data_IF_977741649595
#
_entry.id   IF_977741649595
#
_cell.length_a   1.000
_cell.length_b   1.000
_cell.length_c   1.000
_cell.angle_alpha   90.00
_cell.angle_beta   90.00
_cell.angle_gamma   90.00
#
_symmetry.space_group_name_H-M   'P 1'
#
loop_
_entity.id
_entity.type
_entity.pdbx_description
1 polymer ?
#
# COMPACT_ATOMS: atom_id res chain seq x y z
N UNK A 1 52.67 13.88 21.97
CA UNK A 1 52.25 13.57 20.50
C UNK A 1 50.89 12.46 20.96
N UNK A 2 51.07 11.41 22.12
CA UNK A 2 49.81 10.58 22.17
C UNK A 2 48.76 11.39 22.79
N UNK A 3 48.94 12.36 24.03
CA UNK A 3 47.31 12.91 24.59
C UNK A 3 47.26 14.00 23.48
N UNK A 4 47.41 14.38 22.33
CA UNK A 4 46.67 15.41 21.11
C UNK A 4 46.14 14.42 20.06
N UNK A 5 46.17 12.95 19.70
CA UNK A 5 46.05 11.92 19.04
C UNK A 5 44.49 11.48 19.86
N UNK A 6 44.60 11.50 21.24
CA UNK A 6 43.41 11.48 21.78
C UNK A 6 42.29 11.75 21.72
N UNK A 7 42.85 13.21 22.23
CA UNK A 7 42.31 14.45 22.18
C UNK A 7 41.09 14.84 20.65
N UNK A 8 42.08 14.26 20.04
CA UNK A 8 41.41 14.61 18.47
C UNK A 8 39.80 13.71 18.22
N UNK A 9 40.36 12.19 18.68
CA UNK A 9 39.76 11.31 18.10
C UNK A 9 38.28 11.06 19.15
N UNK A 10 38.48 11.80 20.39
CA UNK A 10 37.35 12.43 21.44
C UNK A 10 36.33 12.85 20.55
N UNK A 11 37.20 14.44 19.67
CA UNK A 11 36.32 15.40 19.18
C UNK A 11 35.30 15.14 18.08
N UNK A 12 36.11 14.18 16.84
CA UNK A 12 35.41 13.62 16.49
C UNK A 12 34.62 12.66 16.42
N UNK A 13 34.74 11.61 17.28
CA UNK A 13 33.43 11.16 17.88
C UNK A 13 32.64 12.15 18.29
N UNK A 14 32.29 12.86 18.83
CA UNK A 14 31.65 14.07 19.39
C UNK A 14 30.46 14.52 18.37
N UNK A 15 31.39 15.05 17.42
CA UNK A 15 30.79 15.51 16.25
C UNK A 15 29.93 14.33 15.65
N UNK A 16 30.99 13.56 15.31
CA UNK A 16 29.98 12.31 14.53
C UNK A 16 28.64 11.77 15.45
N UNK A 17 28.14 11.78 16.82
CA UNK A 17 27.43 11.49 17.64
C UNK A 17 26.36 12.59 17.45
N UNK A 18 27.00 13.76 17.71
CA UNK A 18 26.11 15.05 17.16
C UNK A 18 25.45 15.18 15.94
N UNK A 19 26.03 15.03 14.61
CA UNK A 19 25.41 14.83 13.79
C UNK A 19 24.14 13.50 13.54
N UNK A 20 24.59 12.50 14.00
CA UNK A 20 23.80 11.45 13.74
C UNK A 20 22.58 11.97 14.37
N UNK A 21 22.55 12.35 15.76
CA UNK A 21 21.66 12.62 16.56
C UNK A 21 20.91 13.76 15.74
N UNK A 22 21.29 14.96 15.27
CA UNK A 22 20.44 16.06 14.32
C UNK A 22 19.90 15.25 13.44
N UNK A 23 20.55 14.14 12.25
CA UNK A 23 19.72 13.39 11.27
C UNK A 23 18.54 12.72 12.39
N UNK A 24 18.76 12.14 13.05
CA UNK A 24 17.73 11.25 13.51
C UNK A 24 16.56 12.20 14.25
N UNK A 25 16.78 13.54 15.02
CA UNK A 25 15.98 14.20 15.51
C UNK A 25 15.13 15.19 13.98
N UNK A 26 15.37 14.88 13.33
CA UNK A 26 14.64 15.51 12.00
C UNK A 26 13.66 14.67 11.43
N UNK A 27 14.37 13.11 11.08
CA UNK A 27 13.45 12.23 11.07
C UNK A 27 12.33 12.03 12.17
N UNK A 28 12.03 12.20 13.44
CA UNK A 28 11.21 12.15 14.77
C UNK A 28 10.38 13.28 14.19
N UNK A 29 11.07 14.57 13.72
CA UNK A 29 9.99 15.52 13.87
C UNK A 29 9.08 15.29 12.03
N UNK A 30 9.74 15.01 11.11
CA UNK A 30 9.05 14.63 9.79
C UNK A 30 7.96 13.26 10.04
N UNK A 31 7.79 12.92 10.95
CA UNK A 31 7.03 11.33 11.49
C UNK A 31 5.94 12.06 12.48
N UNK A 32 6.22 12.82 12.87
CA UNK A 32 5.15 13.84 13.66
C UNK A 32 3.86 14.57 12.98
N UNK A 33 4.17 14.92 11.73
CA UNK A 33 3.28 15.56 10.76
C UNK A 33 2.31 14.51 10.33
N UNK A 34 3.03 13.75 9.57
CA UNK A 34 2.05 12.34 9.23
C UNK A 34 0.62 12.04 9.78
N UNK A 35 0.53 12.10 11.21
CA UNK A 35 -0.78 11.50 11.47
C UNK A 35 -1.77 12.70 12.17
N UNK A 36 -1.67 13.83 11.49
CA UNK A 36 -2.81 14.83 11.81
C UNK A 36 -3.41 15.05 10.23
N UNK A 37 -3.15 14.31 9.31
CA UNK A 37 -4.07 14.25 7.76
C UNK A 37 -5.55 13.23 8.10
N UNK A 38 -6.69 13.45 8.50
CA UNK A 38 -7.43 13.09 8.56
C UNK A 38 -8.39 12.94 7.33
N UNK A 39 -7.87 11.76 6.95
CA UNK A 39 -8.95 10.80 5.98
C UNK A 39 -9.79 10.66 5.89
N UNK A 40 -10.60 11.63 4.95
CA UNK A 40 -11.86 11.48 4.56
C UNK A 40 -12.11 10.49 3.60
N UNK A 41 -12.60 8.88 4.11
CA UNK A 41 -13.33 8.26 3.27
C UNK A 41 -14.30 8.73 1.44
N UNK A 42 -14.05 8.40 0.28
CA UNK A 42 -14.85 8.72 -0.33
C UNK A 42 -16.26 8.38 -0.29
N UNK A 43 -17.21 8.96 -0.52
CA UNK A 43 -18.81 8.79 -0.12
C UNK A 43 -18.76 7.53 -1.59
N UNK A 44 -20.03 6.80 -0.85
CA UNK A 44 -20.60 5.36 -1.37
C UNK A 44 -20.93 5.83 -2.88
N UNK A 45 -20.84 4.54 -3.87
CA UNK A 45 -21.28 4.37 -4.95
C UNK A 45 -22.60 3.87 -4.72
N UNK A 46 -24.17 4.38 -5.49
CA UNK A 46 -25.28 4.11 -5.37
C UNK A 46 -25.53 2.97 -6.55
N UNK A 47 -26.39 2.30 -6.67
CA UNK A 47 -26.57 0.61 -7.14
C UNK A 47 -26.91 1.92 -9.13
N UNK A 48 -26.82 2.94 -9.27
CA UNK A 48 -27.25 3.73 -10.68
C UNK A 48 -25.98 3.56 -11.28
N UNK A 49 -24.72 4.02 -10.64
CA UNK A 49 -23.53 4.04 -10.56
C UNK A 49 -22.56 2.63 -11.40
N UNK A 50 -23.53 1.52 -11.41
CA UNK A 50 -22.97 0.30 -11.45
C UNK A 50 -22.20 0.00 -13.14
N UNK A 51 -22.82 0.65 -14.02
CA UNK A 51 -22.28 0.67 -15.69
C UNK A 51 -20.31 0.89 -15.25
N UNK A 52 -20.19 1.63 -14.14
CA UNK A 52 -18.80 2.02 -13.76
C UNK A 52 -17.82 0.61 -13.54
N UNK A 53 -18.68 -0.29 -12.74
CA UNK A 53 -17.89 -1.47 -13.01
C UNK A 53 -17.44 -2.28 -14.09
N UNK A 54 -18.33 -2.17 -15.23
CA UNK A 54 -18.29 -3.04 -16.43
C UNK A 54 -17.48 -1.96 -17.53
N UNK A 55 -16.55 -0.66 -16.89
CA UNK A 55 -15.93 -0.06 -17.94
C UNK A 55 -14.80 -1.10 -18.75
N UNK A 56 -14.19 -0.71 -19.68
CA UNK A 56 -13.94 -1.19 -20.21
C UNK A 56 -11.97 -1.13 -20.45
N UNK A 57 -11.55 -0.25 -19.68
CA UNK A 57 -10.02 0.19 -18.91
C UNK A 57 -10.17 -0.64 -18.17
N UNK A 58 -11.09 -1.16 -17.20
CA UNK A 58 -10.99 -2.37 -16.24
C UNK A 58 -9.74 -3.51 -16.58
N UNK A 59 -10.42 -3.85 -17.86
CA UNK A 59 -9.16 -5.24 -18.58
C UNK A 59 -7.99 -5.00 -18.11
N UNK A 60 -7.21 -3.41 -18.80
CA UNK A 60 -5.56 -3.25 -18.71
C UNK A 60 -5.16 -2.60 -16.98
N UNK A 61 -6.33 -2.11 -16.57
CA UNK A 61 -5.96 -1.17 -14.95
C UNK A 61 -5.97 -2.71 -14.06
N UNK A 62 -7.31 -3.41 -14.14
CA UNK A 62 -7.44 -4.20 -13.15
C UNK A 62 -7.02 -5.72 -12.96
N UNK A 63 -6.88 -6.19 -14.52
CA UNK A 63 -5.90 -7.04 -15.00
C UNK A 63 -6.87 -8.56 -14.41
N UNK A 64 -8.28 -8.08 -15.15
CA UNK A 64 -9.39 -9.36 -13.80
C UNK A 64 -9.13 -10.79 -14.18
N UNK A 65 -8.71 -10.68 -15.48
CA UNK A 65 -8.10 -12.86 -15.71
C UNK A 65 -6.91 -13.05 -15.15
N UNK A 66 -5.71 -12.14 -14.82
CA UNK A 66 -5.11 -12.71 -14.07
C UNK A 66 -5.63 -12.99 -12.56
N UNK A 67 -6.43 -12.15 -11.99
CA UNK A 67 -7.20 -12.08 -10.20
C UNK A 67 -7.70 -13.95 -10.26
N UNK A 68 -8.80 -14.03 -10.86
CA UNK A 68 -9.12 -15.25 -11.45
C UNK A 68 -8.35 -16.67 -11.84
N UNK A 69 -7.19 -16.56 -12.36
CA UNK A 69 -5.97 -17.65 -12.32
C UNK A 69 -5.21 -17.77 -11.61
N UNK A 70 -4.88 -16.23 -10.94
CA UNK A 70 -4.03 -17.01 -9.22
C UNK A 70 -5.04 -17.60 -8.37
N UNK A 71 -6.63 -17.13 -8.01
CA UNK A 71 -7.25 -17.89 -7.00
C UNK A 71 -7.57 -19.35 -7.27
N UNK A 72 -7.00 -20.10 -8.83
CA UNK A 72 -6.67 -21.97 -9.30
C UNK A 72 -8.10 -22.55 -8.57
N UNK A 73 -9.22 -21.67 -9.36
CA UNK A 73 -10.73 -21.88 -9.39
C UNK A 73 -10.51 -23.32 -9.97
N UNK A 74 -11.16 -24.49 -9.50
CA UNK A 74 -11.92 -25.68 -10.50
C UNK A 74 -12.91 -26.25 -10.23
N UNK A 75 -13.17 -27.17 -11.27
CA UNK A 75 -14.25 -27.94 -11.37
C UNK A 75 -14.94 -28.48 -9.99
N UNK A 76 -16.03 -27.97 -9.35
CA UNK A 76 -16.68 -28.44 -8.95
C UNK A 76 -16.61 -27.61 -7.02
N UNK A 77 -15.78 -26.85 -7.32
CA UNK A 77 -15.29 -25.59 -6.56
C UNK A 77 -17.05 -24.62 -5.99
N UNK A 78 -17.00 -24.25 -5.14
CA UNK A 78 -18.33 -23.35 -4.75
C UNK A 78 -17.62 -21.84 -3.91
N UNK A 79 -18.21 -21.33 -4.75
CA UNK A 79 -17.84 -19.72 -4.77
C UNK A 79 -18.93 -18.89 -4.52
N UNK A 80 -18.72 -17.94 -3.22
CA UNK A 80 -18.98 -16.72 -3.00
C UNK A 80 -18.53 -15.17 -3.37
N UNK A 81 -19.38 -14.68 -3.93
CA UNK A 81 -18.79 -13.34 -4.68
C UNK A 81 -19.12 -12.02 -3.89
N UNK A 82 -18.68 -12.05 -2.33
CA UNK A 82 -19.17 -10.98 -1.98
C UNK A 82 -18.69 -9.44 -2.34
N UNK A 83 -20.25 -8.67 -2.16
CA UNK A 83 -19.83 -7.42 -3.15
C UNK A 83 -20.25 -7.75 -4.75
N UNK A 84 -20.97 -8.43 -5.39
CA UNK A 84 -20.45 -8.83 -6.60
C UNK A 84 -21.07 -7.76 -7.56
N UNK A 85 -21.45 -6.48 -7.14
CA UNK A 85 -22.03 -5.44 -7.52
C UNK A 85 -22.86 -6.05 -9.10
N UNK A 86 -22.54 -5.64 -10.61
CA UNK A 86 -23.00 -5.88 -11.65
C UNK A 86 -22.77 -7.11 -11.61
N UNK A 87 -21.80 -7.83 -10.77
CA UNK A 87 -21.71 -9.28 -11.29
C UNK A 87 -20.44 -9.60 -12.37
N UNK A 88 -19.56 -8.65 -12.67
CA UNK A 88 -18.79 -8.78 -13.20
C UNK A 88 -17.98 -9.88 -13.38
N UNK A 89 -17.27 -10.53 -11.94
CA UNK A 89 -16.73 -11.48 -11.25
C UNK A 89 -17.53 -12.37 -11.45
N UNK A 90 -18.64 -12.61 -11.11
CA UNK A 90 -19.23 -13.42 -10.53
C UNK A 90 -19.86 -14.17 -11.73
N UNK A 91 -19.84 -13.74 -12.87
CA UNK A 91 -20.30 -14.02 -14.09
C UNK A 91 -19.09 -14.85 -15.02
N UNK A 92 -17.69 -14.39 -14.81
CA UNK A 92 -16.36 -14.71 -14.97
C UNK A 92 -16.21 -16.45 -14.70
N UNK A 93 -16.01 -16.35 -13.12
CA UNK A 93 -16.12 -17.58 -12.37
C UNK A 93 -16.84 -18.38 -12.65
N UNK A 94 -18.13 -18.25 -13.18
CA UNK A 94 -18.97 -19.75 -13.91
C UNK A 94 -18.01 -20.46 -14.42
N UNK A 95 -17.36 -19.71 -16.02
CA UNK A 95 -16.39 -20.37 -17.09
C UNK A 95 -15.31 -21.35 -15.80
N UNK A 96 -15.10 -21.24 -15.07
CA UNK A 96 -13.92 -21.93 -14.06
C UNK A 96 -14.05 -22.91 -12.48
N UNK A 97 -15.19 -22.57 -11.84
CA UNK A 97 -15.92 -24.06 -11.51
C UNK A 97 -16.91 -24.98 -11.89
#
# INVERSE_FOLDING_TARGET
>A
MMASIESLVVKISFVGLCVAALTFAESVAAQSERSVQHRVPADYMSFRGAQWLEREERVDQEQPEKVLDAMRLGAGDVVADVGCGSGYYARRIVSRV
#
